data_IF_948452059447
#
_entry.id   IF_948452059447
#
_cell.length_a   1.000
_cell.length_b   1.000
_cell.length_c   1.000
_cell.angle_alpha   90.00
_cell.angle_beta   90.00
_cell.angle_gamma   90.00
#
_symmetry.space_group_name_H-M   'P 1'
#
loop_
_entity.id
_entity.type
_entity.pdbx_description
1 polymer ?
#
# COMPACT_ATOMS: atom_id res chain seq x y z
N UNK A 1 3.65 -4.96 -12.56
CA UNK A 1 3.51 -4.43 -13.89
C UNK A 1 2.24 -5.13 -14.88
N UNK A 2 2.26 -4.37 -15.96
CA UNK A 2 0.61 -5.57 -16.59
C UNK A 2 1.58 -5.96 -17.10
N UNK A 3 0.70 -7.77 -17.09
CA UNK A 3 0.86 -8.65 -18.04
C UNK A 3 0.98 -8.63 -19.46
N UNK A 4 0.91 -10.16 -19.72
CA UNK A 4 0.59 -9.96 -20.91
C UNK A 4 -0.48 -10.08 -21.46
N UNK A 5 -1.70 -10.18 -20.37
CA UNK A 5 -2.73 -11.02 -20.65
C UNK A 5 -3.46 -9.15 -20.06
N UNK A 6 -2.76 -8.51 -19.88
CA UNK A 6 -3.65 -7.25 -19.68
C UNK A 6 -3.69 -6.57 -19.97
N UNK A 7 -5.16 -6.95 -20.75
CA UNK A 7 -5.36 -5.87 -22.15
C UNK A 7 -6.42 -4.83 -22.11
N UNK A 8 -6.44 -3.74 -22.74
CA UNK A 8 -7.90 -2.95 -22.85
C UNK A 8 -8.47 -3.02 -24.45
N UNK A 9 -9.54 -3.42 -24.36
CA UNK A 9 -10.47 -3.42 -25.85
C UNK A 9 -11.05 -1.64 -25.60
N UNK A 10 -10.79 -1.78 -26.66
CA UNK A 10 -10.54 0.05 -27.30
C UNK A 10 -11.98 0.21 -28.24
N UNK A 11 -12.97 1.38 -28.30
CA UNK A 11 -13.53 1.06 -29.43
C UNK A 11 -13.18 2.06 -30.39
N UNK A 12 -12.30 1.89 -31.71
CA UNK A 12 -11.44 2.89 -32.72
C UNK A 12 -12.65 3.26 -33.36
N UNK A 13 -13.69 3.72 -33.87
CA UNK A 13 -14.46 4.06 -34.99
C UNK A 13 -15.11 2.76 -35.67
N UNK A 14 -15.76 2.04 -34.54
CA UNK A 14 -16.54 1.22 -34.95
C UNK A 14 -15.97 -0.43 -34.75
N UNK A 15 -14.62 -0.14 -34.48
CA UNK A 15 -13.49 -1.64 -34.59
C UNK A 15 -12.53 -1.85 -33.37
N UNK A 16 -13.15 -2.93 -33.22
CA UNK A 16 -12.94 -3.14 -31.49
C UNK A 16 -11.66 -3.63 -31.86
N UNK A 17 -10.58 -2.76 -31.05
CA UNK A 17 -8.94 -2.89 -30.95
C UNK A 17 -8.30 -3.55 -29.17
N UNK A 18 -7.63 -4.65 -29.49
CA UNK A 18 -7.05 -4.72 -28.41
C UNK A 18 -5.58 -4.19 -27.96
N UNK A 19 -5.56 -3.29 -26.67
CA UNK A 19 -4.27 -2.85 -26.78
C UNK A 19 -3.60 -3.09 -25.59
N UNK A 20 -2.80 -3.83 -25.16
CA UNK A 20 -1.78 -4.11 -23.56
C UNK A 20 -1.87 -2.61 -23.11
N UNK A 21 -2.18 -2.98 -21.75
CA UNK A 21 -1.92 -2.04 -20.76
C UNK A 21 -0.93 -1.76 -20.44
N UNK A 22 -0.52 -0.27 -20.75
CA UNK A 22 1.09 0.03 -20.26
C UNK A 22 0.92 1.27 -19.14
N UNK A 23 2.10 1.02 -18.24
CA UNK A 23 2.08 2.47 -16.93
C UNK A 23 2.83 3.49 -17.69
N UNK A 24 2.17 4.63 -17.56
CA UNK A 24 2.80 5.90 -17.54
C UNK A 24 3.73 5.51 -15.93
N UNK A 25 5.14 5.43 -16.34
CA UNK A 25 6.26 5.74 -15.01
C UNK A 25 6.38 7.17 -14.27
N UNK A 26 6.33 8.00 -15.40
CA UNK A 26 6.23 9.44 -14.55
C UNK A 26 5.22 9.92 -14.40
N UNK A 27 4.80 11.00 -13.34
CA UNK A 27 3.54 11.95 -13.51
C UNK A 27 3.10 12.15 -14.36
N UNK A 28 1.97 12.62 -14.31
CA UNK A 28 1.13 13.26 -15.77
C UNK A 28 1.88 14.64 -15.82
N UNK A 29 2.69 15.72 -14.69
CA UNK A 29 3.53 16.64 -14.34
C UNK A 29 4.76 16.20 -15.55
N UNK A 30 5.82 15.33 -14.75
CA UNK A 30 6.89 15.24 -14.93
C UNK A 30 7.20 14.70 -16.89
N UNK A 31 5.61 14.16 -17.34
CA UNK A 31 5.22 13.82 -18.75
C UNK A 31 5.05 14.81 -19.73
N UNK A 32 4.34 15.72 -19.30
CA UNK A 32 3.77 17.22 -19.60
C UNK A 32 5.23 17.98 -19.98
N UNK A 33 6.08 18.01 -18.50
CA UNK A 33 7.85 19.03 -18.61
C UNK A 33 8.43 18.47 -19.79
N UNK A 34 8.36 17.33 -19.99
CA UNK A 34 9.57 16.88 -20.87
C UNK A 34 8.61 16.51 -22.07
N UNK A 35 7.19 16.54 -22.46
CA UNK A 35 7.04 16.82 -23.80
C UNK A 35 6.98 18.08 -24.62
N UNK A 36 6.80 19.53 -23.51
CA UNK A 36 6.97 20.56 -23.95
C UNK A 36 8.73 21.25 -24.20
N UNK A 37 9.36 20.14 -23.71
CA UNK A 37 11.07 20.07 -24.06
C UNK A 37 11.66 19.44 -25.07
N UNK A 38 10.89 18.91 -25.86
CA UNK A 38 10.74 17.86 -27.03
C UNK A 38 9.95 18.16 -28.05
N UNK A 39 9.33 19.36 -27.63
CA UNK A 39 8.03 19.84 -28.39
C UNK A 39 7.67 21.45 -28.38
N UNK A 40 8.64 22.06 -28.74
CA UNK A 40 9.08 23.54 -28.23
C UNK A 40 7.47 24.39 -29.35
N UNK A 41 7.38 23.78 -30.35
CA UNK A 41 6.56 24.75 -31.08
C UNK A 41 5.19 24.16 -30.84
N UNK A 42 4.44 23.22 -29.88
CA UNK A 42 2.96 23.13 -29.88
C UNK A 42 2.88 23.48 -28.64
N UNK A 43 1.46 24.21 -28.16
CA UNK A 43 0.99 24.54 -27.09
C UNK A 43 -0.60 23.57 -26.49
N UNK A 44 -0.15 23.13 -25.67
CA UNK A 44 -0.94 22.17 -25.03
C UNK A 44 -1.23 22.52 -24.34
N UNK A 45 -2.10 22.69 -22.68
CA UNK A 45 -1.98 22.89 -21.45
C UNK A 45 -2.08 21.55 -21.17
N UNK A 46 -1.86 21.55 -19.59
CA UNK A 46 -1.51 20.02 -18.88
C UNK A 46 -3.16 19.50 -18.84
N UNK A 47 -4.19 20.31 -18.52
CA UNK A 47 -5.51 19.41 -18.38
C UNK A 47 -5.51 18.72 -19.65
N UNK A 48 -5.51 19.85 -20.67
CA UNK A 48 -5.97 18.75 -22.14
C UNK A 48 -4.73 17.66 -22.87
N UNK A 49 -3.55 17.96 -22.11
CA UNK A 49 -2.31 16.20 -22.58
C UNK A 49 -2.24 15.26 -21.83
N UNK A 50 -3.57 15.64 -20.17
CA UNK A 50 -3.64 14.75 -19.48
C UNK A 50 -4.80 13.91 -19.88
N UNK A 51 -5.45 14.70 -20.50
CA UNK A 51 -7.47 13.98 -21.44
C UNK A 51 -6.73 13.12 -22.73
N UNK A 52 -5.83 14.08 -23.41
CA UNK A 52 -5.63 13.10 -24.75
C UNK A 52 -4.17 12.06 -24.23
N UNK A 53 -3.93 11.77 -23.39
CA UNK A 53 -3.39 10.52 -22.65
C UNK A 53 -4.41 8.85 -23.49
N UNK A 54 -3.36 8.16 -23.97
CA UNK A 54 -4.15 7.26 -25.01
C UNK A 54 -4.96 6.10 -23.63
N UNK A 55 -6.30 5.75 -23.82
CA UNK A 55 -7.01 5.04 -22.89
C UNK A 55 -6.22 4.21 -22.22
N UNK A 56 -5.06 3.16 -22.98
CA UNK A 56 -4.63 2.00 -22.49
C UNK A 56 -3.48 2.58 -21.86
N UNK A 57 -3.13 3.51 -21.43
CA UNK A 57 -1.78 4.24 -20.66
C UNK A 57 -2.83 4.29 -18.93
N UNK A 58 -2.19 3.83 -18.31
CA UNK A 58 -2.89 3.90 -16.83
C UNK A 58 -1.70 5.10 -16.17
N UNK A 59 -2.05 5.52 -15.13
CA UNK A 59 -1.64 6.19 -14.08
C UNK A 59 -0.66 5.33 -13.27
N UNK A 60 0.56 5.91 -12.62
CA UNK A 60 1.13 5.03 -11.37
C UNK A 60 0.43 5.10 -10.05
N UNK A 61 -0.75 6.40 -10.07
CA UNK A 61 -1.84 6.34 -8.96
C UNK A 61 -2.88 5.86 -9.60
N UNK A 62 -3.43 4.62 -10.57
CA UNK A 62 -4.32 4.21 -10.57
C UNK A 62 -4.07 2.84 -10.29
N UNK A 63 -2.75 2.72 -9.89
CA UNK A 63 -2.32 0.92 -9.45
C UNK A 63 -2.41 0.86 -8.00
N UNK A 64 -3.42 0.18 -7.47
CA UNK A 64 -3.88 -0.14 -6.16
C UNK A 64 -2.57 -1.17 -5.89
N UNK A 65 -1.18 -1.01 -6.67
CA UNK A 65 -0.09 -1.61 -6.13
C UNK A 65 0.83 -0.81 -5.73
N UNK A 66 0.62 -0.85 -4.13
CA UNK A 66 2.01 -0.59 -3.15
C UNK A 66 1.65 -0.91 -2.05
N UNK A 67 0.50 -1.18 -1.30
CA UNK A 67 0.10 -1.65 0.29
C UNK A 67 0.07 -3.18 -0.06
N UNK A 68 0.53 -4.00 0.96
CA UNK A 68 0.47 -5.40 0.99
C UNK A 68 -1.31 -5.67 1.26
N UNK A 69 -1.62 -6.68 0.50
CA UNK A 69 -3.39 -6.83 0.91
C UNK A 69 -3.35 -8.14 1.94
N UNK A 70 -2.19 -8.25 3.17
CA UNK A 70 -2.23 -8.91 3.83
C UNK A 70 -2.87 -8.84 4.73
N UNK A 71 -3.64 -9.47 5.67
CA UNK A 71 -4.36 -9.55 6.65
C UNK A 71 -3.52 -8.42 7.79
N UNK A 72 -2.62 -8.39 7.88
CA UNK A 72 -1.66 -7.66 9.21
C UNK A 72 -1.65 -6.38 8.59
N UNK A 73 -1.05 -5.89 7.31
CA UNK A 73 -1.40 -4.68 7.23
C UNK A 73 -3.07 -4.06 6.86
N UNK A 74 -3.94 -4.47 6.58
CA UNK A 74 -5.06 -4.13 6.48
C UNK A 74 -5.90 -4.35 7.88
N UNK A 75 -5.88 -4.81 9.12
CA UNK A 75 -6.15 -4.77 10.24
C UNK A 75 -5.99 -3.92 11.18
N UNK A 76 -4.60 -3.45 10.74
CA UNK A 76 -3.47 -2.22 10.75
C UNK A 76 -4.24 -0.96 10.37
N UNK A 77 -4.63 -1.00 9.32
CA UNK A 77 -4.94 0.05 8.56
C UNK A 77 -6.45 0.44 8.57
N UNK A 78 -7.32 -0.73 9.10
CA UNK A 78 -8.50 -0.28 9.61
C UNK A 78 -8.63 -0.11 10.98
N UNK A 79 -7.86 -0.22 11.60
CA UNK A 79 -7.78 0.27 13.49
C UNK A 79 -7.17 2.02 13.27
N UNK A 80 -6.48 2.27 12.31
CA UNK A 80 -5.79 3.62 12.07
C UNK A 80 -6.92 4.47 11.57
N UNK A 81 -7.70 4.01 11.11
CA UNK A 81 -8.92 4.58 10.17
C UNK A 81 -9.91 4.95 10.97
N UNK A 82 -10.13 4.38 11.88
CA UNK A 82 -11.30 4.31 13.06
C UNK A 82 -10.27 5.02 14.56
N UNK A 83 -8.82 4.75 14.75
CA UNK A 83 -8.67 5.93 15.61
C UNK A 83 -7.88 7.29 15.53
N UNK A 84 -7.32 7.80 13.83
CA UNK A 84 -6.83 8.88 13.44
C UNK A 84 -7.27 9.82 14.01
N UNK A 85 -9.11 9.98 14.59
CA UNK A 85 -9.50 11.17 14.47
C UNK A 85 -9.59 11.37 16.43
N UNK A 86 -9.03 10.36 17.15
CA UNK A 86 -9.02 10.46 18.29
C UNK A 86 -7.22 10.09 18.90
N UNK A 87 -6.45 10.17 17.92
CA UNK A 87 -4.91 10.79 18.32
C UNK A 87 -4.49 12.46 17.50
N UNK A 88 -4.19 12.36 18.87
CA UNK A 88 -3.43 13.92 18.16
C UNK A 88 -1.64 13.79 17.19
N UNK A 89 -1.90 14.87 16.00
CA UNK A 89 -0.89 14.44 15.45
C UNK A 89 -1.07 13.46 13.81
N UNK A 90 -0.58 13.45 13.40
CA UNK A 90 -0.68 12.78 11.70
C UNK A 90 -0.10 11.03 11.83
N UNK A 91 0.12 10.80 13.10
CA UNK A 91 0.97 9.64 13.11
C UNK A 91 0.03 8.42 12.88
N UNK A 92 -1.15 8.66 13.21
CA UNK A 92 -2.32 7.46 12.64
C UNK A 92 -2.81 7.62 11.64
N UNK A 93 -2.46 8.61 10.76
CA UNK A 93 -3.13 9.19 9.23
C UNK A 93 -2.84 8.00 7.81
N UNK A 94 -1.84 7.19 7.81
CA UNK A 94 -2.16 6.25 7.33
C UNK A 94 -0.40 4.74 7.65
N UNK A 95 -0.46 3.96 7.07
CA UNK A 95 0.25 2.46 7.37
C UNK A 95 1.90 3.15 7.20
N UNK A 96 2.41 4.37 6.67
CA UNK A 96 3.46 4.87 6.22
C UNK A 96 4.01 5.63 7.58
N UNK A 97 3.48 6.77 7.80
CA UNK A 97 3.21 7.71 8.92
C UNK A 97 3.08 6.80 10.11
N UNK A 98 2.43 5.90 10.24
CA UNK A 98 2.88 4.94 11.60
C UNK A 98 3.49 4.04 12.01
N UNK A 99 4.27 3.41 10.94
CA UNK A 99 5.57 2.85 10.67
C UNK A 99 6.75 3.84 11.21
N UNK A 100 7.07 4.80 10.59
CA UNK A 100 7.98 5.82 10.81
C UNK A 100 7.71 6.66 11.95
N UNK A 101 6.22 6.43 12.86
CA UNK A 101 6.34 6.71 14.13
C UNK A 101 6.54 5.60 15.21
N UNK A 102 6.78 4.49 15.01
CA UNK A 102 6.95 3.71 16.51
C UNK A 102 8.93 3.65 16.25
N UNK A 103 9.29 3.33 15.14
CA UNK A 103 10.59 3.10 14.67
C UNK A 103 12.03 4.42 14.86
N UNK A 104 12.99 4.30 15.16
CA UNK A 104 14.17 5.65 14.47
C UNK A 104 14.63 4.95 12.94
N UNK A 105 14.80 3.90 13.04
CA UNK A 105 15.16 3.29 11.70
C UNK A 105 14.84 2.37 11.33
N UNK A 106 14.36 2.15 10.08
CA UNK A 106 12.58 1.93 9.10
C UNK A 106 13.86 0.37 8.06
N UNK A 107 15.14 0.81 8.23
CA UNK A 107 16.27 0.18 7.30
C UNK A 107 17.05 -1.05 8.59
N UNK A 108 16.59 -0.89 9.59
CA UNK A 108 17.54 -1.88 11.08
C UNK A 108 16.71 -2.75 11.36
N UNK A 109 17.32 -4.00 11.54
CA UNK A 109 16.22 -5.14 12.04
C UNK A 109 15.80 -4.78 13.57
N UNK A 110 16.58 -4.50 14.57
CA UNK A 110 16.10 -4.74 16.06
C UNK A 110 14.70 -3.16 16.11
N UNK A 111 15.43 -2.46 15.41
CA UNK A 111 14.04 -1.33 15.65
C UNK A 111 12.36 -1.93 14.61
N UNK A 112 12.76 -2.87 13.67
CA UNK A 112 11.80 -3.26 13.23
C UNK A 112 11.08 -4.51 14.10
N UNK A 113 11.89 -5.34 14.86
CA UNK A 113 11.89 -6.51 15.52
C UNK A 113 10.82 -5.80 17.05
N UNK A 114 11.04 -4.88 17.27
CA UNK A 114 10.87 -4.02 18.46
C UNK A 114 11.90 -4.40 19.69
N UNK A 115 12.93 -4.74 19.37
CA UNK A 115 14.30 -4.66 20.22
C UNK A 115 14.88 -3.85 20.33
N UNK A 116 15.05 -2.50 19.76
CA UNK A 116 15.59 -1.50 19.93
C UNK A 116 15.28 -0.53 20.97
N UNK A 117 16.04 -0.24 21.59
CA UNK A 117 15.88 0.54 23.18
C UNK A 117 15.66 1.72 23.19
N UNK A 118 16.33 2.81 21.65
CA UNK A 118 15.58 3.78 21.25
C UNK A 118 14.40 3.86 20.83
N UNK A 119 13.90 2.81 20.48
CA UNK A 119 12.14 3.59 20.06
C UNK A 119 11.27 2.85 20.68
N UNK A 120 11.51 1.72 22.01
CA UNK A 120 10.98 0.81 22.95
C UNK A 120 9.84 1.65 23.14
N UNK A 121 9.71 2.77 23.60
CA UNK A 121 8.38 3.71 23.99
C UNK A 121 7.82 4.26 23.04
N UNK A 122 8.25 4.32 22.01
CA UNK A 122 8.07 5.09 20.63
C UNK A 122 6.36 5.13 20.40
N UNK A 123 5.66 4.10 20.66
CA UNK A 123 4.17 3.70 20.93
C UNK A 123 3.54 4.56 21.73
N UNK A 124 3.93 4.37 22.70
CA UNK A 124 3.38 5.11 24.39
C UNK A 124 4.18 6.89 23.80
N UNK A 125 5.07 7.06 23.78
CA UNK A 125 5.47 8.75 23.15
C UNK A 125 4.51 9.29 21.89
N UNK A 126 4.15 8.71 20.97
CA UNK A 126 3.47 8.92 19.67
C UNK A 126 2.46 8.85 19.76
N UNK A 127 1.42 7.60 20.27
CA UNK A 127 0.52 7.23 19.88
C UNK A 127 -0.70 7.60 21.16
N UNK A 128 0.03 6.49 22.43
CA UNK A 128 -0.83 6.33 23.14
C UNK A 128 -1.29 7.52 23.83
N UNK A 129 -0.15 8.75 24.89
CA UNK A 129 0.21 9.58 25.52
C UNK A 129 -0.57 10.45 23.73
N UNK A 130 -0.59 10.71 23.38
CA UNK A 130 -1.40 11.51 22.00
C UNK A 130 -3.05 11.67 22.08
N UNK A 131 -3.76 10.84 22.99
CA UNK A 131 -5.19 10.36 22.33
C UNK A 131 -5.97 10.94 23.38
N UNK A 132 -6.78 12.01 22.68
CA UNK A 132 -7.60 12.86 22.90
C UNK A 132 -8.59 12.59 24.19
N UNK A 133 -9.61 11.42 23.88
CA UNK A 133 -10.66 10.63 24.60
C UNK A 133 -10.28 9.45 24.77
N UNK A 134 -9.81 8.99 26.30
CA UNK A 134 -9.65 7.31 26.28
C UNK A 134 -11.11 6.73 26.00
N UNK A 135 -12.47 7.05 26.68
CA UNK A 135 -13.68 6.78 26.78
C UNK A 135 -14.32 6.60 25.65
N UNK A 136 -14.23 7.54 24.50
CA UNK A 136 -15.14 7.70 23.47
C UNK A 136 -15.07 5.96 22.86
N UNK A 137 -16.84 5.81 22.35
CA UNK A 137 -17.17 4.65 21.64
C UNK A 137 -16.79 5.14 20.27
N UNK A 138 -15.62 4.14 19.40
CA UNK A 138 -15.59 3.55 18.23
C UNK A 138 -16.06 2.60 17.93
N UNK A 139 -16.06 2.18 16.24
CA UNK A 139 -16.24 1.19 15.64
C UNK A 139 -14.87 0.89 14.86
N UNK A 140 -14.59 0.04 14.39
CA UNK A 140 -13.53 -0.59 13.29
C UNK A 140 -13.85 -2.12 13.12
N UNK A 141 -13.24 -1.97 11.72
CA UNK A 141 -13.39 -3.66 11.16
C UNK A 141 -12.27 -4.16 11.23
N UNK A 142 -12.24 -5.64 11.69
CA UNK A 142 -11.02 -6.71 11.29
C UNK A 142 -11.47 -8.11 10.71
N UNK A 143 -10.83 -8.42 9.90
CA UNK A 143 -10.98 -9.25 9.22
C UNK A 143 -9.95 -10.82 10.08
N UNK A 144 -10.68 -11.61 10.25
CA UNK A 144 -10.25 -12.78 10.97
C UNK A 144 -10.52 -14.51 10.43
N UNK A 145 -9.15 -15.63 10.53
CA UNK A 145 -9.60 -16.81 10.10
C UNK A 145 -10.97 -17.41 11.03
N UNK A 146 -11.97 -17.69 10.11
CA UNK A 146 -12.80 -18.10 11.25
C UNK A 146 -13.25 -19.44 10.16
N UNK A 147 -12.45 -21.14 10.95
CA UNK A 147 -13.06 -22.08 10.31
C UNK A 147 -12.16 -22.19 8.76
N UNK A 148 -11.00 -21.28 8.59
CA UNK A 148 -9.93 -21.40 7.62
C UNK A 148 -10.71 -20.74 6.75
N UNK A 149 -11.80 -19.84 6.39
CA UNK A 149 -12.19 -18.54 5.70
C UNK A 149 -11.83 -17.29 6.27
N UNK A 150 -11.51 -16.21 5.45
CA UNK A 150 -11.50 -14.82 5.80
C UNK A 150 -12.65 -14.04 5.99
N UNK A 151 -12.95 -13.67 7.21
CA UNK A 151 -14.07 -13.10 7.20
C UNK A 151 -14.22 -11.03 8.45
N UNK A 152 -14.75 -10.58 7.58
CA UNK A 152 -14.36 -9.36 8.03
C UNK A 152 -15.88 -9.09 9.10
N UNK A 153 -15.27 -8.62 10.29
CA UNK A 153 -16.36 -8.38 11.48
C UNK A 153 -16.20 -7.06 11.61
N UNK A 154 -17.41 -6.40 11.87
CA UNK A 154 -17.41 -4.78 12.53
C UNK A 154 -17.64 -5.31 14.30
N UNK A 155 -16.36 -4.55 14.71
CA UNK A 155 -16.28 -4.55 16.29
C UNK A 155 -16.31 -3.12 16.98
N UNK A 156 -16.73 -3.31 18.28
CA UNK A 156 -17.25 -1.52 19.08
C UNK A 156 -16.07 -1.91 20.33
N UNK A 157 -15.70 -0.53 20.96
CA UNK A 157 -15.30 -0.66 22.08
C UNK A 157 -15.27 0.57 22.40
N UNK A 158 -13.98 1.38 23.47
CA UNK A 158 -13.42 2.19 23.53
C UNK A 158 -12.54 2.57 22.49
N UNK A 159 -11.89 4.01 22.54
CA UNK A 159 -10.36 4.46 22.21
C UNK A 159 -9.30 3.66 22.57
N UNK A 160 -9.33 3.37 23.89
CA UNK A 160 -8.55 2.68 24.93
C UNK A 160 -8.15 1.30 24.19
N UNK A 161 -9.39 0.43 24.10
CA UNK A 161 -9.56 -0.78 23.98
C UNK A 161 -8.84 -0.72 21.99
N UNK A 162 -9.32 0.13 21.40
CA UNK A 162 -8.64 0.21 20.15
C UNK A 162 -7.27 0.38 19.86
N UNK A 163 -7.05 1.08 20.69
CA UNK A 163 -5.15 1.63 21.25
C UNK A 163 -4.49 0.18 21.66
N UNK A 164 -5.12 -0.66 23.01
CA UNK A 164 -4.61 -1.62 23.46
C UNK A 164 -4.00 -2.82 22.62
N UNK A 165 -5.06 -2.34 21.66
CA UNK A 165 -5.47 -4.04 20.04
C UNK A 165 -4.48 -3.09 19.23
N UNK A 166 -4.06 -1.76 18.81
CA UNK A 166 -3.56 -1.60 17.91
C UNK A 166 -1.96 -2.26 18.09
N UNK A 167 -1.53 -1.89 19.83
CA UNK A 167 -0.41 -2.07 20.34
C UNK A 167 -0.40 -3.22 20.05
N UNK A 168 -0.92 -4.30 20.62
CA UNK A 168 -0.59 -5.82 20.22
C UNK A 168 -0.52 -6.34 18.79
N UNK A 169 -0.45 -5.56 18.11
CA UNK A 169 -0.16 -6.06 16.70
C UNK A 169 0.87 -5.40 15.99
N UNK A 170 1.45 -4.29 16.79
CA UNK A 170 2.87 -3.59 16.30
C UNK A 170 4.21 -4.28 16.09
N UNK A 171 4.28 -5.15 17.10
CA UNK A 171 5.61 -6.08 16.94
C UNK A 171 5.28 -7.05 15.63
N UNK A 172 4.29 -7.87 15.22
CA UNK A 172 4.23 -8.22 14.09
C UNK A 172 4.25 -7.43 12.74
N UNK A 173 3.14 -6.61 12.65
CA UNK A 173 3.40 -6.08 11.88
C UNK A 173 4.59 -4.85 11.20
N UNK A 174 5.19 -5.15 12.39
CA UNK A 174 6.68 -4.00 12.06
C UNK A 174 7.82 -5.00 11.53
N UNK A 175 7.71 -6.24 12.01
CA UNK A 175 8.48 -7.36 11.52
C UNK A 175 8.08 -7.87 10.01
N UNK A 176 6.88 -8.08 9.43
CA UNK A 176 5.85 -8.26 8.59
C UNK A 176 6.58 -7.10 6.98
N UNK A 177 6.41 -5.72 7.90
CA UNK A 177 6.99 -4.67 7.22
C UNK A 177 8.24 -4.49 6.81
N UNK A 178 9.37 -4.59 7.66
CA UNK A 178 10.73 -5.57 7.33
C UNK A 178 11.14 -6.51 6.29
N UNK A 179 11.16 -7.72 6.51
CA UNK A 179 10.66 -8.81 5.90
C UNK A 179 10.23 -8.72 4.52
N UNK A 180 9.31 -8.07 4.04
CA UNK A 180 8.33 -7.48 3.03
C UNK A 180 9.41 -6.29 1.80
N UNK A 181 10.32 -5.22 2.57
CA UNK A 181 11.24 -4.55 2.72
C UNK A 181 12.54 -5.13 2.05
N UNK A 182 12.86 -6.09 2.55
CA UNK A 182 14.20 -6.70 2.63
C UNK A 182 13.81 -7.78 1.14
N UNK A 183 12.92 -8.27 1.13
CA UNK A 183 12.68 -9.10 0.02
C UNK A 183 12.67 -8.18 -1.16
N UNK A 184 11.25 -7.51 -1.30
CA UNK A 184 11.25 -6.41 -2.26
C UNK A 184 12.71 -6.04 -2.75
N UNK A 185 13.70 -5.53 -1.89
CA UNK A 185 14.76 -5.10 -2.33
C UNK A 185 15.85 -5.91 -2.73
N UNK A 186 15.85 -6.85 -2.08
CA UNK A 186 16.68 -8.01 -2.56
C UNK A 186 15.77 -8.96 -3.95
N UNK A 187 14.79 -8.80 -4.10
CA UNK A 187 14.49 -9.00 -5.46
C UNK A 187 14.60 -8.04 -6.75
N UNK A 188 14.58 -7.38 -6.55
CA UNK A 188 15.17 -5.86 -7.39
C UNK A 188 16.68 -5.73 -7.36
N UNK A 189 17.41 -5.92 -6.75
CA UNK A 189 18.81 -5.94 -6.61
C UNK A 189 19.33 -7.46 -7.48
N UNK A 190 18.82 -8.57 -7.36
CA UNK A 190 18.59 -9.59 -8.31
C UNK A 190 18.12 -9.41 -9.62
N UNK A 191 17.73 -8.52 -9.82
CA UNK A 191 16.87 -8.44 -11.28
C UNK A 191 17.74 -7.34 -11.90
N UNK A 192 18.25 -6.52 -11.25
CA UNK A 192 19.25 -5.53 -11.87
C UNK A 192 20.77 -5.67 -12.25
N UNK A 193 21.29 -7.37 -11.39
CA UNK A 193 22.49 -8.20 -11.35
C UNK A 193 22.63 -9.09 -12.36
N UNK A 194 21.06 -9.31 -13.17
CA UNK A 194 21.85 -10.64 -14.15
C UNK A 194 22.68 -10.48 -15.23
N UNK A 195 23.56 -11.83 -15.01
CA UNK A 195 23.71 -11.46 -16.62
C UNK A 195 23.10 -12.99 -17.28
N UNK A 196 24.11 -13.36 -18.52
CA UNK A 196 23.35 -14.51 -19.80
C UNK A 196 23.78 -15.71 -18.46
N UNK A 197 23.67 -15.77 -17.61
CA UNK A 197 24.33 -17.09 -16.94
C UNK A 197 23.00 -17.32 -15.97
N UNK A 198 21.99 -15.95 -15.54
CA UNK A 198 20.92 -16.47 -14.00
C UNK A 198 20.01 -16.12 -14.61
N UNK A 199 18.50 -16.75 -13.70
CA UNK A 199 17.45 -16.18 -14.27
C UNK A 199 16.65 -15.74 -12.64
N UNK A 200 15.95 -15.07 -12.71
CA UNK A 200 15.39 -14.67 -11.08
C UNK A 200 13.80 -15.13 -11.66
N UNK A 201 13.53 -15.38 -11.14
CA UNK A 201 12.17 -16.37 -11.52
C UNK A 201 11.39 -15.71 -9.69
N UNK A 202 10.16 -15.27 -10.05
CA UNK A 202 9.51 -15.09 -8.97
C UNK A 202 7.84 -15.58 -9.21
N UNK A 203 7.64 -16.30 -7.64
CA UNK A 203 6.87 -17.37 -7.92
C UNK A 203 5.74 -16.95 -7.20
N UNK A 204 4.81 -16.58 -7.57
CA UNK A 204 3.37 -16.27 -6.64
C UNK A 204 2.37 -17.16 -6.81
N UNK A 205 1.87 -17.32 -5.51
CA UNK A 205 1.34 -18.56 -5.53
C UNK A 205 -0.08 -17.98 -4.92
N UNK A 206 -0.06 -17.35 -6.35
CA UNK A 206 -1.94 -16.45 -6.48
C UNK A 206 -2.58 -17.28 -7.60
N UNK A 207 -3.63 -18.12 -6.93
CA UNK A 207 -4.68 -18.75 -7.60
C UNK A 207 -5.19 -17.12 -7.86
N UNK A 208 -5.55 -16.80 -9.19
CA UNK A 208 -6.38 -16.27 -10.20
C UNK A 208 -7.62 -15.38 -9.33
N UNK A 209 -7.09 -14.44 -8.43
CA UNK A 209 -8.38 -13.88 -7.42
C UNK A 209 -8.69 -12.87 -7.97
N UNK A 210 -10.18 -13.03 -8.73
CA UNK A 210 -10.85 -11.90 -8.68
C UNK A 210 -10.88 -11.23 -7.41
N UNK A 211 -10.37 -9.85 -7.41
CA UNK A 211 -10.66 -9.09 -6.37
C UNK A 211 -12.03 -8.14 -5.94
N UNK A 212 -12.55 -8.65 -5.66
CA UNK A 212 -14.51 -8.41 -6.01
C UNK A 212 -14.78 -6.94 -5.20
N UNK A 213 -13.91 -6.85 -4.00
CA UNK A 213 -13.90 -5.28 -3.33
C UNK A 213 -12.55 -4.62 -3.30
N UNK A 214 -12.54 -3.77 -3.25
CA UNK A 214 -11.60 -2.39 -3.03
C UNK A 214 -10.70 -3.19 -1.14
N UNK A 215 -9.32 -3.53 -1.42
CA UNK A 215 -9.25 -3.42 0.06
C UNK A 215 -9.30 -4.76 0.23
N UNK A 216 -10.21 -5.92 -0.31
CA UNK A 216 -10.11 -7.56 0.34
C UNK A 216 -8.40 -8.15 0.64
N UNK A 217 -8.44 -8.75 2.07
CA UNK A 217 -7.56 -9.56 1.65
C UNK A 217 -7.28 -10.88 1.15
N UNK A 218 -5.94 -11.14 0.83
CA UNK A 218 -5.72 -12.26 0.22
C UNK A 218 -6.22 -13.53 0.58
N UNK A 219 -6.31 -13.92 1.92
CA UNK A 219 -6.94 -14.94 2.00
C UNK A 219 -8.26 -14.86 2.62
N UNK A 220 -8.86 -13.85 2.11
CA UNK A 220 -10.70 -13.75 1.53
C UNK A 220 -10.98 -14.87 0.32
N UNK A 221 -10.28 -15.20 -0.08
CA UNK A 221 -10.35 -15.74 -1.43
C UNK A 221 -9.89 -17.56 -1.26
#
# INVERSE_FOLDING_TARGET
MPGKRDTIVVNDNGNKTTYQKKILLYTIREAYELFLAENPGISVGRTAFAEIRPIHISVKSSMAHRVCICIYHENVNLLLNSLSKHVNGSFCSNLYSFTSALVCDESNYDCMSSNCFTCENYFDLNIKNNVIDRHVQIKWYQWKHINGYATKEEQQGSVEQGIELLSSKVKTFLLHVYIKRQQSKFFEESKTNTDNKKIVIQVDYSENFEIKQQDEIQSAH
#
